data_IF_881941118006
#
_entry.id   IF_881941118006
#
_cell.length_a   1.000
_cell.length_b   1.000
_cell.length_c   1.000
_cell.angle_alpha   90.00
_cell.angle_beta   90.00
_cell.angle_gamma   90.00
#
_symmetry.space_group_name_H-M   'P 1'
#
loop_
_entity.id
_entity.type
_entity.pdbx_description
1 polymer ?
#
# COMPACT_ATOMS: atom_id res chain seq x y z
N UNK A 1 3.32 -19.29 4.79
CA UNK A 1 1.19 -19.51 4.65
C UNK A 1 1.26 -19.04 3.14
N UNK A 2 0.31 -19.89 3.22
CA UNK A 2 -0.28 -20.06 1.54
C UNK A 2 -1.55 -18.87 1.66
N UNK A 3 -1.08 -17.77 1.46
CA UNK A 3 -2.24 -16.68 1.66
C UNK A 3 -3.29 -16.81 0.07
N UNK A 4 -4.38 -17.51 -0.04
CA UNK A 4 -5.00 -17.38 -0.87
C UNK A 4 -5.86 -16.15 -0.93
N UNK A 5 -6.51 -15.55 -1.90
CA UNK A 5 -7.17 -14.08 -2.60
C UNK A 5 -8.29 -14.54 -1.84
N UNK A 6 -8.29 -13.17 -0.62
CA UNK A 6 -9.89 -12.85 0.18
C UNK A 6 -10.48 -11.79 -0.26
N UNK A 7 -11.76 -11.16 0.13
CA UNK A 7 -12.99 -10.59 -0.51
C UNK A 7 -12.35 -9.19 0.60
N UNK A 8 -12.17 -7.87 0.43
CA UNK A 8 -11.02 -6.76 0.75
C UNK A 8 -12.76 -5.60 0.22
N UNK A 9 -13.07 -4.75 1.26
CA UNK A 9 -13.86 -3.88 1.38
C UNK A 9 -13.13 -2.45 1.76
N UNK A 10 -12.06 -1.60 1.12
CA UNK A 10 -11.85 -0.41 1.33
C UNK A 10 -12.61 1.15 1.06
N UNK A 11 -12.71 1.46 2.31
CA UNK A 11 -13.58 2.80 2.61
C UNK A 11 -12.53 3.93 2.52
N UNK A 12 -12.33 4.73 1.63
CA UNK A 12 -11.78 5.42 1.68
C UNK A 12 -11.93 6.68 2.23
N UNK A 13 -11.19 7.85 2.59
CA UNK A 13 -11.55 9.22 3.28
C UNK A 13 -12.08 9.97 1.27
N UNK A 14 -11.21 9.76 0.69
CA UNK A 14 -11.81 10.51 -0.58
C UNK A 14 -11.74 9.54 -1.84
N UNK A 15 -12.71 9.89 -2.41
CA UNK A 15 -13.33 8.64 -3.40
C UNK A 15 -13.68 7.53 -3.29
N UNK A 16 -14.15 6.83 -4.49
CA UNK A 16 -15.27 5.44 -4.09
C UNK A 16 -14.83 4.47 -3.12
N UNK A 17 -15.57 3.79 -2.28
CA UNK A 17 -15.31 2.31 -1.46
C UNK A 17 -14.89 1.62 -2.92
N UNK A 18 -13.70 0.78 -2.47
CA UNK A 18 -13.13 -0.47 -3.34
C UNK A 18 -13.50 -1.58 -2.89
N UNK A 19 -13.80 -2.27 -3.71
CA UNK A 19 -14.14 -3.74 -3.01
C UNK A 19 -13.53 -4.92 -4.20
N UNK A 20 -12.79 -5.56 -3.94
CA UNK A 20 -11.59 -6.64 -4.70
C UNK A 20 -11.56 -7.66 -4.28
N UNK A 21 -11.30 -8.98 -4.65
CA UNK A 21 -10.21 -10.02 -4.40
C UNK A 21 -8.80 -9.86 -4.47
N UNK A 22 -8.32 -9.84 -3.21
CA UNK A 22 -6.74 -9.62 -3.14
C UNK A 22 -6.22 -10.34 -2.56
N UNK A 23 -5.11 -10.61 -2.56
CA UNK A 23 -3.35 -11.03 -1.82
C UNK A 23 -2.85 -10.29 -1.51
N UNK A 24 -2.72 -9.92 0.03
CA UNK A 24 -1.57 -9.39 0.36
C UNK A 24 -0.36 -10.12 0.24
N UNK A 25 0.59 -8.87 -0.48
CA UNK A 25 1.79 -9.43 -0.90
C UNK A 25 3.12 -8.74 -0.15
N UNK A 26 2.61 -7.56 0.46
CA UNK A 26 3.28 -6.38 1.40
C UNK A 26 2.44 -6.02 2.31
N UNK A 27 2.96 -5.49 3.78
CA UNK A 27 2.73 -4.95 4.98
C UNK A 27 3.80 -4.06 5.37
N UNK A 28 3.89 -3.11 6.06
CA UNK A 28 4.28 -2.67 7.13
C UNK A 28 3.64 -1.80 7.98
N UNK A 29 3.87 -1.80 9.14
CA UNK A 29 2.86 -0.58 10.03
C UNK A 29 4.35 0.16 10.97
N UNK A 30 4.06 1.02 11.42
CA UNK A 30 4.80 2.15 12.11
C UNK A 30 4.31 3.76 12.51
N UNK A 31 5.10 3.66 13.70
CA UNK A 31 4.86 5.04 14.39
C UNK A 31 5.44 6.07 13.81
N UNK A 32 4.72 7.16 13.46
CA UNK A 32 5.67 8.46 13.32
C UNK A 32 5.85 9.30 14.54
N UNK A 33 7.04 10.03 14.36
CA UNK A 33 7.79 10.88 15.61
C UNK A 33 7.07 11.66 15.82
N UNK A 34 6.81 12.84 16.48
CA UNK A 34 6.73 13.80 16.95
C UNK A 34 5.77 14.22 18.19
N UNK A 35 4.65 15.66 17.73
CA UNK A 35 3.75 15.98 18.52
C UNK A 35 3.00 15.29 19.06
N UNK A 36 2.27 14.60 17.77
CA UNK A 36 1.00 14.41 17.70
C UNK A 36 1.40 13.12 16.88
N UNK A 37 1.69 11.75 17.29
CA UNK A 37 2.31 10.66 16.65
C UNK A 37 1.22 9.76 15.66
N UNK A 38 1.30 9.83 14.64
CA UNK A 38 0.18 8.92 14.16
C UNK A 38 1.17 6.98 13.68
N UNK A 39 0.16 6.29 13.85
CA UNK A 39 -0.01 4.52 13.26
C UNK A 39 -0.25 4.75 12.02
N UNK A 40 0.77 4.57 11.33
CA UNK A 40 0.87 4.62 9.49
C UNK A 40 0.59 2.84 9.35
N UNK A 41 -0.21 2.77 8.43
CA UNK A 41 -0.57 1.29 7.99
C UNK A 41 -0.21 1.15 6.75
N UNK A 42 0.84 0.64 5.97
CA UNK A 42 0.82 0.84 4.55
C UNK A 42 0.75 -0.93 4.02
N UNK A 43 -0.19 -1.07 3.13
CA UNK A 43 -0.39 -2.48 2.44
C UNK A 43 -0.42 -2.63 0.96
N UNK A 44 -0.19 -3.63 0.16
CA UNK A 44 0.20 -3.70 -1.31
C UNK A 44 -0.92 -4.96 -1.12
N UNK A 45 -1.78 -5.40 -1.73
CA UNK A 45 -2.71 -6.50 -2.29
C UNK A 45 -2.39 -6.52 -4.03
N UNK A 46 -2.25 -7.99 -4.35
CA UNK A 46 -2.02 -8.45 -5.63
C UNK A 46 -3.23 -8.49 -6.34
N UNK A 47 -4.02 -8.64 -7.35
CA UNK A 47 -5.83 -9.39 -7.66
C UNK A 47 -5.47 -10.33 -8.72
N UNK A 48 -6.61 -11.43 -8.40
CA UNK A 48 -6.35 -12.40 -9.42
C UNK A 48 -6.27 -11.89 -10.87
N UNK A 49 -6.81 -10.86 -11.56
CA UNK A 49 -5.89 -10.10 -12.53
C UNK A 49 -4.86 -9.53 -12.69
N UNK A 50 -3.77 -9.54 -11.58
CA UNK A 50 -2.92 -9.13 -11.84
C UNK A 50 -2.41 -7.71 -11.39
N UNK A 51 -3.47 -6.89 -11.20
CA UNK A 51 -3.70 -5.74 -10.90
C UNK A 51 -3.35 -5.65 -9.29
N UNK A 52 -2.39 -4.19 -8.67
CA UNK A 52 -1.89 -4.00 -7.57
C UNK A 52 -2.85 -3.07 -6.50
N UNK A 53 -3.33 -2.86 -5.88
CA UNK A 53 -3.72 -1.79 -4.84
C UNK A 53 -2.97 -1.53 -3.57
N UNK A 54 -2.25 -0.67 -3.66
CA UNK A 54 -1.54 -0.18 -2.77
C UNK A 54 -2.71 0.48 -1.74
N UNK A 55 -2.62 0.78 -0.43
CA UNK A 55 -2.97 1.13 0.68
C UNK A 55 -2.31 1.85 1.87
N UNK A 56 -2.73 2.96 2.00
CA UNK A 56 -2.02 3.66 3.29
C UNK A 56 -3.18 3.87 4.25
N UNK A 57 -3.81 3.56 5.56
CA UNK A 57 -3.80 4.23 6.31
C UNK A 57 -3.36 5.03 7.71
N UNK A 58 -3.87 5.78 8.34
CA UNK A 58 -3.19 6.69 9.19
C UNK A 58 -4.06 6.70 10.68
N UNK A 59 -4.06 6.49 11.68
CA UNK A 59 -4.67 6.77 12.90
C UNK A 59 -3.48 7.88 14.04
N UNK A 60 -4.30 8.81 14.85
CA UNK A 60 -3.91 9.11 16.00
C UNK A 60 -3.42 7.61 16.83
N UNK A 61 -1.61 7.79 17.01
CA UNK A 61 -1.12 6.42 18.13
C UNK A 61 -1.75 7.02 19.52
N UNK A 62 -1.92 7.79 20.17
CA UNK A 62 -2.50 8.30 21.46
C UNK A 62 -3.77 8.15 21.67
N UNK A 63 -4.41 8.29 20.73
CA UNK A 63 -5.60 8.75 20.20
C UNK A 63 -6.55 7.71 19.26
N UNK A 64 -7.10 6.21 19.48
CA UNK A 64 -7.16 5.45 18.74
C UNK A 64 -8.69 5.92 18.02
N UNK A 65 -9.37 6.04 18.90
CA UNK A 65 -10.78 6.85 18.81
C UNK A 65 -10.86 8.09 17.73
N UNK A 66 -9.70 8.55 17.53
CA UNK A 66 -9.53 9.47 16.42
C UNK A 66 -10.05 9.87 15.24
N UNK A 67 -9.12 10.46 14.02
CA UNK A 67 -9.96 10.09 12.98
C UNK A 67 -8.84 9.34 12.38
N UNK A 68 -9.65 8.31 11.11
CA UNK A 68 -8.50 7.30 10.33
C UNK A 68 -8.93 8.22 9.11
N UNK A 69 -6.93 8.46 8.22
CA UNK A 69 -7.37 8.24 6.95
C UNK A 69 -6.72 7.03 6.11
N UNK A 70 -7.60 7.02 5.62
CA UNK A 70 -7.36 5.80 4.72
C UNK A 70 -7.42 6.59 3.14
N UNK A 71 -6.54 5.82 2.37
CA UNK A 71 -6.24 6.02 0.83
C UNK A 71 -6.27 4.71 0.10
N UNK A 72 -6.26 4.66 -1.08
CA UNK A 72 -5.97 3.84 -1.76
C UNK A 72 -5.37 3.88 -3.45
N UNK A 73 -4.98 3.35 -3.69
CA UNK A 73 -4.67 3.51 -5.33
C UNK A 73 -4.52 2.31 -6.18
N UNK A 74 -5.48 2.15 -7.05
CA UNK A 74 -5.19 0.98 -8.33
C UNK A 74 -4.45 0.55 -9.18
N UNK A 75 -3.16 0.23 -9.19
CA UNK A 75 -2.29 0.30 -10.32
C UNK A 75 -3.09 -0.94 -11.15
N UNK A 76 -3.46 -0.65 -12.69
CA UNK A 76 -3.97 -1.63 -13.41
C UNK A 76 -2.74 -2.32 -14.39
N UNK A 77 -3.16 -3.72 -14.23
CA UNK A 77 -2.10 -4.72 -14.99
C UNK A 77 -1.73 -3.96 -16.10
N UNK A 78 -0.06 -4.39 -16.45
CA UNK A 78 0.47 -3.97 -17.56
C UNK A 78 1.97 -5.22 -17.73
N UNK A 79 2.28 -5.19 -18.76
CA UNK A 79 3.63 -6.07 -19.43
C UNK A 79 5.02 -5.62 -18.66
N UNK A 80 4.83 -3.99 -18.25
CA UNK A 80 5.77 -3.68 -17.77
C UNK A 80 5.87 -3.58 -16.17
N UNK A 81 5.80 -4.74 -15.47
CA UNK A 81 6.16 -4.91 -14.05
C UNK A 81 6.69 -3.72 -13.39
N UNK A 82 7.96 -3.62 -13.67
CA UNK A 82 8.16 -2.20 -13.37
C UNK A 82 7.93 -1.00 -13.14
N UNK A 83 7.07 -0.88 -13.95
CA UNK A 83 6.03 0.51 -13.93
C UNK A 83 5.07 0.32 -13.20
N UNK A 84 4.38 -0.67 -12.77
CA UNK A 84 3.72 -0.88 -11.81
C UNK A 84 3.83 -0.83 -10.44
N UNK A 85 5.13 -1.13 -10.10
CA UNK A 85 5.98 -1.07 -8.67
C UNK A 85 6.23 0.16 -8.55
N UNK A 86 6.76 1.12 -9.79
CA UNK A 86 6.90 2.26 -9.76
C UNK A 86 6.44 3.35 -9.14
N UNK A 87 4.35 3.29 -9.75
CA UNK A 87 3.49 3.77 -9.50
C UNK A 87 2.90 3.39 -7.77
N UNK A 88 3.15 2.09 -7.54
CA UNK A 88 2.91 1.81 -6.31
C UNK A 88 3.75 2.79 -5.13
N UNK A 89 5.07 2.91 -5.86
CA UNK A 89 5.89 3.75 -4.79
C UNK A 89 5.87 4.96 -4.80
N UNK A 90 5.27 6.05 -6.09
CA UNK A 90 4.47 7.20 -6.75
C UNK A 90 3.61 7.44 -5.20
N UNK A 91 2.72 6.74 -5.43
CA UNK A 91 1.43 6.66 -4.50
C UNK A 91 1.92 6.76 -2.96
N UNK A 92 3.13 5.60 -2.56
CA UNK A 92 3.92 5.95 -1.23
C UNK A 92 4.51 7.28 -1.29
N UNK A 93 5.14 7.70 -2.34
CA UNK A 93 5.94 9.35 -2.08
C UNK A 93 7.12 9.03 -2.08
N UNK A 94 7.27 7.72 -2.40
CA UNK A 94 9.17 7.10 -2.10
C UNK A 94 9.82 7.00 -0.53
N UNK A 95 8.56 6.69 0.43
CA UNK A 95 8.85 6.62 1.76
C UNK A 95 9.69 5.46 1.73
N UNK A 96 10.68 5.47 3.15
CA UNK A 96 11.57 4.81 3.28
C UNK A 96 11.28 3.08 4.22
N UNK A 97 10.37 3.71 4.79
CA UNK A 97 9.48 2.38 5.05
C UNK A 97 8.79 1.39 3.95
N UNK A 98 8.06 2.02 3.02
CA UNK A 98 7.47 1.70 1.34
C UNK A 98 8.35 0.77 0.65
N UNK A 99 9.52 1.70 0.76
CA UNK A 99 10.85 1.01 0.42
C UNK A 99 11.31 -0.54 0.54
N UNK A 100 11.30 -0.03 1.92
CA UNK A 100 12.34 -1.54 2.77
C UNK A 100 11.00 -2.53 2.50
N UNK A 101 9.54 -2.32 2.85
CA UNK A 101 8.89 -3.35 3.00
C UNK A 101 8.42 -3.86 1.46
N UNK A 102 8.56 -3.47 0.62
CA UNK A 102 8.56 -3.92 -1.10
C UNK A 102 9.97 -4.76 -1.53
N UNK A 103 11.28 -4.20 -0.58
CA UNK A 103 12.26 -4.99 -0.95
C UNK A 103 12.08 -6.67 -0.44
N UNK A 104 11.82 -6.44 0.77
CA UNK A 104 11.50 -7.79 1.07
C UNK A 104 10.71 -8.82 0.71
N UNK A 105 9.80 -8.16 -0.08
CA UNK A 105 8.74 -8.77 -1.22
C UNK A 105 9.34 -8.92 -2.60
N UNK A 106 10.40 -8.81 -2.43
CA UNK A 106 11.47 -8.93 -3.87
C UNK A 106 11.05 -8.38 -5.00
N UNK A 107 10.55 -6.74 -4.28
CA UNK A 107 10.72 -6.33 -6.03
C UNK A 107 12.32 -4.80 -5.57
N UNK A 108 12.07 -4.40 -7.10
CA UNK A 108 13.68 -4.00 -7.80
C UNK A 108 13.20 -2.55 -8.06
N UNK A 109 13.78 -1.25 -7.66
CA UNK A 109 13.64 0.03 -7.79
C UNK A 109 14.61 0.47 -8.89
N UNK A 110 15.51 -0.30 -9.70
CA UNK A 110 16.27 0.18 -10.69
C UNK A 110 15.62 0.74 -11.69
N UNK A 111 16.36 1.79 -12.29
CA UNK A 111 16.12 2.21 -14.04
C UNK A 111 17.05 2.15 -14.39
N UNK A 112 17.60 2.09 -15.46
CA UNK A 112 18.55 2.52 -16.44
C UNK A 112 17.69 3.53 -16.95
N UNK A 113 18.64 4.63 -17.39
CA UNK A 113 18.32 5.61 -18.27
C UNK A 113 19.42 6.28 -19.05
N UNK A 114 18.88 6.41 -20.25
CA UNK A 114 20.37 6.64 -21.66
C UNK A 114 21.02 7.79 -21.89
#
# INVERSE_FOLDING_TARGET
MTTEYERIEIKQNRGPTLEFNGKEIASTEFETRGRDPMQITLEVYETPAGALVAISSSVPADRPDGFEDVRAHVVRPTDDVGAMQREVMEFFGWADRARSMLRKAGWSFKMEID
#
